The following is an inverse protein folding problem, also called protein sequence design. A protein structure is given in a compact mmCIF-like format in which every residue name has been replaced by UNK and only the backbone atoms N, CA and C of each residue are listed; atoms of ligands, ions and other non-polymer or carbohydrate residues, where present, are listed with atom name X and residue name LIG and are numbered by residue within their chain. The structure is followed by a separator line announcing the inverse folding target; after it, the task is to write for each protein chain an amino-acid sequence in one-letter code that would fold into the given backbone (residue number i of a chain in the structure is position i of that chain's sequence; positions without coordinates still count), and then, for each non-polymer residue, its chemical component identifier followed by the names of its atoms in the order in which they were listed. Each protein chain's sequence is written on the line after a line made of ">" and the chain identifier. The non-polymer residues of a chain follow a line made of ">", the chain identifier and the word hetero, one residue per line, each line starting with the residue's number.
data_IF_592036234866
#
_entry.id   IF_592036234866
#
_cell.length_a   1.000
_cell.length_b   1.000
_cell.length_c   1.000
_cell.angle_alpha   90.00
_cell.angle_beta   90.00
_cell.angle_gamma   90.00
#
_symmetry.space_group_name_H-M   'P 1'
#
loop_
_entity.id
_entity.type
_entity.pdbx_description
1 polymer ?
#
# COMPACT_ATOMS: atom_id res chain seq x y z
N UNK A 1 -42.09 31.10 94.77
CA UNK A 1 -41.68 31.59 93.01
C UNK A 1 -41.13 30.73 92.80
N UNK A 2 -41.25 30.36 91.50
CA UNK A 2 -40.65 29.83 90.11
C UNK A 2 -40.67 28.23 90.47
N UNK A 3 -40.56 27.38 89.51
CA UNK A 3 -41.28 27.91 87.47
C UNK A 3 -41.29 26.60 86.86
N UNK A 4 -42.82 26.38 86.64
CA UNK A 4 -43.51 25.34 85.33
C UNK A 4 -42.37 25.25 84.39
N UNK A 5 -41.60 23.79 84.52
CA UNK A 5 -40.66 23.59 83.26
C UNK A 5 -41.83 22.75 82.44
N UNK A 6 -41.32 23.48 80.98
CA UNK A 6 -42.15 23.38 79.84
C UNK A 6 -41.41 22.32 79.29
N UNK A 7 -42.11 21.42 78.63
CA UNK A 7 -41.16 20.53 77.69
C UNK A 7 -41.05 20.81 76.55
N UNK A 8 -39.98 21.41 75.83
CA UNK A 8 -40.25 21.43 74.18
C UNK A 8 -39.91 20.63 73.56
N UNK A 9 -40.97 19.98 72.26
CA UNK A 9 -40.65 18.63 71.33
C UNK A 9 -39.97 19.42 70.36
N UNK A 10 -38.81 18.78 70.26
CA UNK A 10 -38.13 18.92 69.01
C UNK A 10 -38.78 18.04 67.79
N UNK A 11 -39.23 18.73 66.59
CA UNK A 11 -39.54 18.01 65.58
C UNK A 11 -38.47 18.21 64.61
N UNK A 12 -38.27 17.02 63.96
CA UNK A 12 -37.25 16.86 63.16
C UNK A 12 -37.43 17.06 62.11
N UNK A 13 -37.53 18.15 61.29
CA UNK A 13 -37.46 18.30 59.92
C UNK A 13 -36.64 17.47 59.13
N UNK A 14 -37.07 16.53 57.63
CA UNK A 14 -36.84 16.04 56.93
C UNK A 14 -36.40 16.82 55.90
N UNK A 15 -34.96 17.20 55.78
CA UNK A 15 -34.79 17.95 54.42
C UNK A 15 -34.72 16.91 53.16
N UNK A 16 -35.58 17.43 52.41
CA UNK A 16 -35.44 17.20 51.08
C UNK A 16 -34.41 17.26 49.83
N UNK A 17 -33.79 16.58 49.53
CA UNK A 17 -32.82 16.60 48.95
C UNK A 17 -33.44 17.08 47.22
N UNK A 18 -32.91 18.35 47.05
CA UNK A 18 -33.39 18.52 45.53
C UNK A 18 -32.74 17.90 44.91
N UNK A 19 -33.48 17.41 43.35
CA UNK A 19 -32.44 16.53 42.26
C UNK A 19 -32.02 17.45 41.63
N UNK A 20 -30.77 16.97 41.19
CA UNK A 20 -29.98 18.12 40.63
C UNK A 20 -30.37 17.51 38.82
N UNK A 21 -30.60 18.72 38.32
CA UNK A 21 -30.48 19.13 36.67
C UNK A 21 -29.83 18.24 36.26
N UNK A 22 -30.22 17.46 34.91
CA UNK A 22 -29.52 17.13 33.78
C UNK A 22 -29.10 18.28 33.12
N UNK A 23 -27.50 18.08 32.91
CA UNK A 23 -26.42 19.07 32.00
C UNK A 23 -26.44 18.39 30.89
N UNK A 24 -27.11 18.93 29.80
CA UNK A 24 -26.85 18.20 28.24
C UNK A 24 -25.76 19.06 27.89
N UNK A 25 -24.45 18.16 27.94
CA UNK A 25 -23.36 18.02 27.11
C UNK A 25 -23.18 17.69 25.47
N UNK A 26 -24.59 18.69 24.73
CA UNK A 26 -24.63 18.61 23.55
C UNK A 26 -23.36 18.56 22.85
N UNK A 27 -22.34 19.07 23.03
CA UNK A 27 -21.05 19.99 22.29
C UNK A 27 -20.17 18.67 22.12
N UNK A 28 -19.84 17.77 22.86
CA UNK A 28 -19.69 16.30 22.76
C UNK A 28 -20.10 15.67 21.53
N UNK A 29 -21.21 15.46 21.17
CA UNK A 29 -21.96 14.80 20.37
C UNK A 29 -21.63 15.72 19.23
N UNK A 30 -21.64 17.12 18.84
CA UNK A 30 -21.40 17.95 17.73
C UNK A 30 -19.84 17.87 17.35
N UNK A 31 -18.99 17.60 18.24
CA UNK A 31 -17.46 17.48 17.75
C UNK A 31 -17.36 16.31 17.26
N UNK A 32 -18.00 15.08 18.15
CA UNK A 32 -17.53 13.54 17.40
C UNK A 32 -18.39 13.58 16.21
N UNK A 33 -19.39 14.11 15.75
CA UNK A 33 -20.08 14.29 14.29
C UNK A 33 -19.24 15.10 13.12
N UNK A 34 -18.77 16.10 13.60
CA UNK A 34 -17.99 16.87 12.78
C UNK A 34 -16.87 16.07 12.18
N UNK A 35 -16.05 15.66 13.48
CA UNK A 35 -15.12 14.69 12.80
C UNK A 35 -15.14 13.38 12.29
N UNK A 36 -15.90 12.44 12.22
CA UNK A 36 -16.56 11.26 11.44
C UNK A 36 -16.80 11.90 10.17
N UNK A 37 -17.34 13.21 10.06
CA UNK A 37 -18.29 13.41 8.44
C UNK A 37 -16.88 14.32 7.87
N UNK A 38 -15.94 14.67 8.50
CA UNK A 38 -14.75 14.79 7.81
C UNK A 38 -13.90 14.16 7.39
N UNK A 39 -13.43 13.36 8.12
CA UNK A 39 -13.27 11.77 7.99
C UNK A 39 -13.70 11.08 6.55
N UNK A 40 -15.00 10.73 6.52
CA UNK A 40 -15.48 10.30 5.15
C UNK A 40 -15.44 11.23 3.88
N UNK A 41 -15.66 12.80 4.30
CA UNK A 41 -15.27 13.43 3.38
C UNK A 41 -13.99 13.19 2.71
N UNK A 42 -13.04 13.32 3.78
CA UNK A 42 -11.51 12.98 3.14
C UNK A 42 -11.50 12.00 2.45
N UNK A 43 -12.02 10.83 3.03
CA UNK A 43 -11.74 9.42 2.06
C UNK A 43 -12.72 9.07 0.73
N UNK A 44 -13.90 9.62 0.75
CA UNK A 44 -14.02 10.04 -0.22
C UNK A 44 -13.70 11.26 -1.40
N UNK A 45 -13.09 12.40 -1.29
CA UNK A 45 -12.44 12.90 -1.59
C UNK A 45 -10.95 12.03 -2.97
N UNK A 46 -10.49 11.28 -1.66
CA UNK A 46 -9.29 10.56 -2.67
C UNK A 46 -9.98 9.22 -3.30
N UNK A 47 -10.88 8.83 -2.74
CA UNK A 47 -11.61 7.95 -3.72
C UNK A 47 -12.05 8.68 -5.20
N UNK A 48 -12.82 9.42 -5.39
CA UNK A 48 -13.38 9.94 -6.17
C UNK A 48 -12.01 11.26 -7.07
N UNK A 49 -11.26 11.59 -6.53
CA UNK A 49 -9.93 11.96 -7.17
C UNK A 49 -9.10 11.07 -8.12
N UNK A 50 -9.10 9.58 -7.60
CA UNK A 50 -8.43 8.37 -8.36
C UNK A 50 -8.61 8.23 -9.76
N UNK A 51 -10.04 8.47 -9.38
CA UNK A 51 -11.27 8.35 -10.91
C UNK A 51 -10.74 9.11 -12.21
N UNK A 52 -10.26 10.53 -11.53
CA UNK A 52 -10.11 11.62 -12.57
C UNK A 52 -8.45 11.57 -12.95
N UNK A 53 -7.72 10.71 -12.69
CA UNK A 53 -6.32 10.60 -13.00
C UNK A 53 -6.72 10.02 -14.62
N UNK A 54 -7.70 8.95 -14.65
CA UNK A 54 -7.38 8.26 -15.92
C UNK A 54 -8.26 9.29 -17.18
N UNK A 55 -9.29 10.04 -16.64
CA UNK A 55 -9.46 10.98 -17.88
C UNK A 55 -8.45 12.34 -18.16
N UNK A 56 -7.21 12.79 -17.29
CA UNK A 56 -6.26 13.54 -18.06
C UNK A 56 -5.48 13.28 -18.90
N UNK A 57 -5.31 12.01 -19.63
CA UNK A 57 -4.44 11.49 -20.18
C UNK A 57 -4.53 11.36 -21.51
N UNK A 58 -5.54 11.77 -22.06
CA UNK A 58 -6.13 12.03 -23.14
C UNK A 58 -6.40 13.32 -24.10
N UNK A 59 -5.71 14.11 -23.45
CA UNK A 59 -5.49 16.05 -24.00
C UNK A 59 -3.73 16.33 -24.03
N UNK A 60 -3.41 15.85 -24.62
CA UNK A 60 -1.79 16.12 -25.52
C UNK A 60 -1.68 15.94 -26.82
N UNK A 61 -2.37 15.79 -27.53
CA UNK A 61 -1.95 15.49 -28.81
C UNK A 61 -2.24 16.81 -29.74
N UNK A 62 -0.86 17.69 -29.36
CA UNK A 62 -0.38 18.92 -30.37
C UNK A 62 0.58 17.93 -31.79
N UNK A 63 -0.60 18.14 -33.06
CA UNK A 63 -0.49 17.68 -34.25
C UNK A 63 0.54 18.99 -34.66
N UNK A 64 1.63 19.19 -35.07
CA UNK A 64 2.08 19.42 -35.85
C UNK A 64 3.02 18.93 -37.15
N UNK A 65 1.92 18.74 -38.20
CA UNK A 65 2.75 17.99 -39.08
C UNK A 65 4.36 18.17 -39.80
N UNK A 66 4.78 17.28 -40.02
CA UNK A 66 6.18 17.33 -40.84
C UNK A 66 5.91 15.89 -41.92
N UNK A 67 5.12 16.41 -42.67
CA UNK A 67 5.23 15.45 -44.29
C UNK A 67 6.72 14.50 -43.89
N UNK A 68 5.81 13.27 -44.40
CA UNK A 68 5.97 11.86 -45.47
C UNK A 68 6.90 12.47 -46.49
N UNK A 69 8.42 12.81 -46.64
CA UNK A 69 9.13 12.52 -47.75
C UNK A 69 9.62 11.19 -47.82
N UNK A 70 9.80 10.37 -48.44
CA UNK A 70 10.04 8.61 -48.72
C UNK A 70 11.35 8.84 -48.44
N UNK A 71 11.92 8.06 -47.74
CA UNK A 71 13.17 7.11 -47.41
C UNK A 71 12.99 5.32 -47.80
N UNK A 72 12.86 5.02 -48.36
CA UNK A 72 12.37 3.65 -48.56
C UNK A 72 13.72 2.88 -48.99
N UNK A 73 14.82 2.99 -47.81
CA UNK A 73 15.56 2.23 -47.65
C UNK A 73 15.02 0.41 -47.13
N UNK A 74 15.32 -0.85 -48.29
CA UNK A 74 14.53 -2.05 -47.96
C UNK A 74 15.76 -2.05 -47.24
N UNK A 75 15.85 -2.62 -45.87
CA UNK A 75 16.50 -3.41 -44.68
C UNK A 75 16.18 -5.15 -45.31
N UNK A 76 17.15 -5.88 -45.48
CA UNK A 76 16.82 -7.07 -45.59
C UNK A 76 16.92 -8.10 -44.08
N UNK A 77 15.86 -8.36 -43.88
CA UNK A 77 15.42 -9.45 -43.15
C UNK A 77 16.06 -10.03 -42.46
N UNK A 78 17.01 -10.27 -42.17
CA UNK A 78 18.02 -11.33 -41.68
C UNK A 78 17.60 -11.65 -40.20
N UNK A 79 17.06 -12.41 -39.85
CA UNK A 79 16.66 -13.24 -38.42
C UNK A 79 17.79 -13.44 -37.71
N UNK A 80 18.71 -12.54 -37.06
CA UNK A 80 19.90 -13.36 -36.48
C UNK A 80 18.98 -12.96 -35.22
N UNK A 81 18.48 -14.36 -34.16
CA UNK A 81 18.05 -14.22 -32.96
C UNK A 81 19.83 -13.78 -32.01
N UNK A 82 19.63 -12.68 -31.48
CA UNK A 82 20.23 -12.70 -30.42
C UNK A 82 20.57 -13.58 -29.23
N UNK A 83 20.94 -15.01 -29.59
CA UNK A 83 22.03 -15.63 -28.43
C UNK A 83 22.47 -14.38 -27.24
N UNK A 84 22.53 -14.91 -26.16
CA UNK A 84 22.40 -13.85 -25.19
C UNK A 84 24.14 -13.70 -25.26
N UNK A 85 24.77 -12.63 -25.22
CA UNK A 85 26.15 -11.87 -25.33
C UNK A 85 26.46 -12.30 -23.65
N UNK A 86 27.63 -12.93 -23.15
CA UNK A 86 27.99 -13.02 -21.90
C UNK A 86 28.33 -11.49 -21.27
N UNK A 87 27.36 -11.37 -20.60
CA UNK A 87 27.66 -10.06 -19.34
C UNK A 87 28.51 -9.28 -18.95
N UNK A 88 28.87 -8.65 -20.46
CA UNK A 88 29.92 -7.35 -20.00
C UNK A 88 29.51 -6.04 -19.31
N UNK A 89 27.63 -6.39 -20.03
CA UNK A 89 27.01 -4.33 -19.38
C UNK A 89 26.07 -4.94 -18.28
N UNK A 90 26.10 -5.63 -17.50
CA UNK A 90 25.40 -5.58 -16.13
C UNK A 90 26.39 -4.73 -15.42
N UNK A 91 25.52 -3.21 -15.16
CA UNK A 91 25.96 -2.38 -13.80
C UNK A 91 26.67 -3.12 -12.72
N UNK A 92 26.87 -2.76 -11.79
CA UNK A 92 27.68 -3.51 -10.68
C UNK A 92 26.70 -4.14 -9.76
N UNK A 93 26.38 -5.48 -10.13
CA UNK A 93 25.15 -6.57 -9.32
C UNK A 93 26.25 -6.52 -8.13
N UNK A 94 26.04 -5.50 -6.90
CA UNK A 94 26.86 -5.64 -5.80
C UNK A 94 26.21 -7.08 -5.23
N UNK A 95 27.60 -7.95 -4.75
CA UNK A 95 28.16 -9.58 -4.93
C UNK A 95 27.98 -9.35 -3.37
N UNK A 96 26.53 -9.06 -2.92
CA UNK A 96 26.05 -9.02 -1.45
C UNK A 96 26.12 -10.79 -1.28
N UNK A 97 26.81 -11.12 0.00
CA UNK A 97 26.91 -12.50 0.92
C UNK A 97 25.65 -13.30 0.21
N UNK A 98 25.41 -14.14 0.11
CA UNK A 98 24.79 -15.23 -0.24
C UNK A 98 23.78 -15.52 0.73
N UNK A 99 22.64 -14.81 0.83
CA UNK A 99 21.98 -14.94 2.41
C UNK A 99 21.41 -16.35 3.05
N UNK A 100 21.89 -16.72 3.90
CA UNK A 100 21.82 -17.65 4.90
C UNK A 100 20.40 -17.68 5.26
N UNK A 101 19.06 -18.51 4.83
CA UNK A 101 17.75 -18.25 5.72
C UNK A 101 16.49 -17.83 4.59
N UNK A 102 17.09 -17.55 3.45
CA UNK A 102 15.83 -17.87 2.49
C UNK A 102 15.23 -19.09 2.01
N UNK A 103 14.02 -19.03 1.87
CA UNK A 103 13.33 -20.36 1.53
C UNK A 103 13.35 -20.83 0.28
N UNK A 104 13.37 -22.18 -0.14
CA UNK A 104 13.86 -22.14 -1.39
C UNK A 104 12.64 -22.12 -2.71
N UNK A 105 12.65 -21.60 -3.91
CA UNK A 105 12.21 -20.66 -4.58
C UNK A 105 10.98 -22.40 -4.91
N UNK A 106 10.03 -21.59 -5.42
CA UNK A 106 8.39 -22.55 -5.63
C UNK A 106 8.87 -23.13 -6.62
N UNK A 107 8.37 -24.19 -7.07
CA UNK A 107 8.10 -25.21 -7.96
C UNK A 107 7.03 -24.98 -8.81
N UNK A 108 6.86 -24.54 -10.19
CA UNK A 108 6.03 -24.33 -10.49
C UNK A 108 5.86 -25.06 -12.44
N UNK A 109 4.53 -24.72 -12.22
CA UNK A 109 4.06 -26.06 -13.37
C UNK A 109 4.30 -25.71 -15.08
N UNK A 110 4.46 -24.65 -15.35
CA UNK A 110 4.70 -23.46 -16.03
C UNK A 110 6.15 -23.56 -16.08
N UNK A 111 6.60 -23.29 -17.69
CA UNK A 111 8.00 -22.88 -17.78
C UNK A 111 8.13 -21.63 -17.60
N UNK A 112 9.35 -21.32 -16.63
CA UNK A 112 9.48 -19.65 -16.23
C UNK A 112 10.40 -19.06 -17.33
N UNK A 113 10.21 -17.90 -17.34
CA UNK A 113 10.33 -17.11 -18.27
C UNK A 113 12.01 -16.43 -18.60
N UNK A 114 13.17 -17.24 -17.40
CA UNK A 114 14.00 -16.97 -17.43
C UNK A 114 15.03 -18.48 -16.51
N UNK A 115 16.41 -18.17 -16.92
CA UNK A 115 16.75 -19.46 -16.73
C UNK A 115 17.32 -19.27 -14.97
N UNK A 116 17.44 -20.68 -14.06
CA UNK A 116 16.92 -21.04 -13.03
C UNK A 116 18.10 -20.03 -12.28
N UNK A 117 19.07 -19.91 -12.93
CA UNK A 117 20.44 -18.68 -11.71
C UNK A 117 19.77 -17.35 -12.35
N UNK A 118 19.30 -17.13 -13.14
CA UNK A 118 18.80 -15.54 -12.98
C UNK A 118 17.81 -15.58 -12.49
N UNK A 119 16.53 -16.31 -12.26
CA UNK A 119 15.27 -16.13 -11.30
C UNK A 119 16.30 -16.51 -9.65
N UNK A 120 16.85 -17.18 -9.58
CA UNK A 120 17.66 -16.89 -8.00
C UNK A 120 18.18 -15.61 -7.81
N UNK A 121 18.92 -15.03 -8.80
CA UNK A 121 19.52 -13.92 -8.30
C UNK A 121 18.72 -12.48 -8.50
N UNK A 122 17.25 -12.52 -9.27
CA UNK A 122 16.17 -11.83 -9.01
C UNK A 122 15.10 -11.43 -7.89
N UNK A 123 14.92 -13.15 -7.20
CA UNK A 123 14.03 -12.96 -6.31
C UNK A 123 15.34 -12.91 -4.79
N UNK A 124 16.48 -12.82 -4.57
CA UNK A 124 17.25 -12.66 -3.64
C UNK A 124 17.22 -11.22 -3.91
N UNK A 125 17.65 -10.27 -5.13
CA UNK A 125 18.07 -9.08 -4.96
C UNK A 125 16.47 -8.83 -4.60
N UNK A 126 15.43 -9.16 -4.65
CA UNK A 126 13.87 -8.62 -4.27
C UNK A 126 14.14 -9.04 -2.78
N UNK A 127 14.40 -10.28 -2.26
CA UNK A 127 14.23 -10.57 -0.43
C UNK A 127 15.24 -9.51 -0.15
N UNK A 128 16.43 -8.45 -0.52
CA UNK A 128 17.37 -7.41 0.18
C UNK A 128 17.36 -6.08 -0.40
N UNK A 129 16.16 -5.97 -0.96
CA UNK A 129 16.28 -4.33 -1.23
C UNK A 129 14.34 -4.02 -1.08
N UNK A 130 13.60 -4.62 -0.44
CA UNK A 130 12.55 -3.85 -0.02
C UNK A 130 11.96 -2.87 0.21
N UNK A 131 13.47 -1.79 0.61
CA UNK A 131 13.09 -0.36 0.65
C UNK A 131 13.29 0.32 -1.14
N UNK A 132 13.90 -0.60 -1.89
CA UNK A 132 13.81 0.38 -3.22
C UNK A 132 12.62 -0.15 -4.15
N UNK A 133 11.90 -1.62 -3.67
CA UNK A 133 11.21 -2.15 -4.79
C UNK A 133 10.05 -1.79 -4.00
N UNK A 134 9.65 -1.90 -3.15
CA UNK A 134 8.52 -0.90 -2.72
C UNK A 134 8.14 0.87 -3.04
N UNK A 135 9.44 1.23 -3.62
CA UNK A 135 8.87 2.50 -4.19
C UNK A 135 8.74 2.44 -5.90
N UNK A 136 9.34 0.78 -6.21
CA UNK A 136 8.83 0.71 -7.87
C UNK A 136 7.57 0.23 -7.95
N UNK A 137 6.64 0.86 -8.63
CA UNK A 137 5.04 0.78 -9.33
C UNK A 137 5.29 -0.87 -9.52
N UNK A 138 4.21 -1.93 -9.32
CA UNK A 138 3.62 -2.63 -10.03
C UNK A 138 2.88 -2.36 -12.04
N UNK A 139 4.09 -3.01 -12.74
CA UNK A 139 3.21 -2.79 -14.23
C UNK A 139 3.56 -4.30 -15.09
N UNK A 140 2.58 -4.93 -13.64
CA UNK A 140 2.16 -6.12 -14.38
C UNK A 140 0.31 -5.80 -14.69
N UNK A 141 0.03 -5.14 -14.42
CA UNK A 141 -1.73 -4.58 -14.16
C UNK A 141 -2.22 -5.61 -13.37
N UNK A 142 -1.81 -6.07 -12.10
CA UNK A 142 -1.98 -7.13 -11.55
C UNK A 142 -2.21 -6.22 -10.35
N UNK A 143 -2.65 -5.30 -9.76
CA UNK A 143 -3.08 -4.24 -8.55
C UNK A 143 -4.22 -4.47 -8.05
N UNK A 144 -4.87 -4.66 -8.91
CA UNK A 144 -6.56 -5.27 -8.18
C UNK A 144 -6.21 -6.64 -7.45
N UNK A 145 -5.33 -7.42 -7.60
CA UNK A 145 -4.99 -8.50 -7.25
C UNK A 145 -3.85 -8.96 -5.67
N UNK A 146 -3.89 -7.49 -5.34
CA UNK A 146 -3.01 -7.07 -4.31
C UNK A 146 -1.23 -6.72 -4.33
N UNK A 147 -0.99 -6.62 -6.03
CA UNK A 147 0.30 -6.33 -5.58
C UNK A 147 0.41 -4.57 -6.03
N UNK A 148 1.00 -4.08 -4.95
CA UNK A 148 1.03 -2.67 -5.27
C UNK A 148 2.50 -2.17 -5.96
N UNK A 149 3.51 -2.60 -5.49
CA UNK A 149 4.70 -2.66 -5.98
C UNK A 149 5.19 -3.66 -6.37
N UNK A 150 6.57 -3.65 -7.34
CA UNK A 150 7.51 -4.71 -7.85
C UNK A 150 7.79 -5.54 -6.86
N UNK A 151 7.90 -4.68 -5.29
CA UNK A 151 8.36 -6.09 -4.65
C UNK A 151 7.46 -7.40 -4.07
N UNK A 152 5.78 -6.83 -4.51
CA UNK A 152 5.17 -7.54 -4.38
C UNK A 152 4.86 -8.97 -5.74
N UNK A 153 5.79 -8.76 -6.32
CA UNK A 153 5.98 -10.23 -7.83
C UNK A 153 6.90 -10.96 -7.48
N UNK A 154 7.37 -10.54 -6.34
CA UNK A 154 8.47 -11.99 -6.14
C UNK A 154 8.35 -12.37 -4.61
N UNK A 155 7.79 -11.50 -3.28
CA UNK A 155 7.61 -11.81 -2.07
C UNK A 155 6.47 -11.77 -2.31
N UNK A 156 5.41 -13.03 -1.43
CA UNK A 156 4.52 -13.24 -1.03
C UNK A 156 4.18 -12.87 0.62
N UNK A 157 5.00 -12.73 1.60
CA UNK A 157 4.79 -12.52 2.94
C UNK A 157 5.90 -12.80 3.43
N UNK A 158 6.29 -11.80 4.66
CA UNK A 158 7.59 -11.77 5.74
C UNK A 158 6.94 -12.42 6.86
N UNK A 159 8.28 -13.07 7.46
CA UNK A 159 7.62 -13.32 8.80
C UNK A 159 7.71 -12.20 10.05
N UNK A 160 7.68 -11.89 11.09
CA UNK A 160 7.57 -10.99 12.45
C UNK A 160 8.68 -10.38 12.44
N UNK A 161 9.86 -11.22 12.01
CA UNK A 161 10.82 -10.75 11.70
C UNK A 161 11.74 -9.94 10.87
N UNK A 162 11.30 -10.26 10.26
CA UNK A 162 11.16 -9.39 8.56
C UNK A 162 11.52 -10.50 7.25
N UNK A 163 12.18 -11.62 8.00
CA UNK A 163 12.36 -12.33 6.90
C UNK A 163 11.53 -12.99 6.01
N UNK A 164 12.11 -13.44 4.58
CA UNK A 164 10.98 -13.93 3.23
C UNK A 164 10.23 -15.56 3.55
N UNK A 165 9.08 -15.45 4.47
CA UNK A 165 8.54 -16.66 4.84
C UNK A 165 8.59 -17.50 3.40
N UNK A 166 7.75 -17.03 2.40
CA UNK A 166 7.01 -17.23 1.04
C UNK A 166 7.25 -16.10 0.34
N UNK A 167 7.55 -16.92 -1.29
CA UNK A 167 7.55 -16.22 -2.58
C UNK A 167 6.41 -16.57 -3.10
N UNK A 168 6.23 -15.36 -4.07
CA UNK A 168 5.08 -14.65 -5.08
C UNK A 168 5.88 -15.85 -6.27
N UNK A 169 4.81 -16.72 -7.15
CA UNK A 169 5.47 -17.40 -7.80
C UNK A 169 5.50 -15.98 -9.65
N UNK A 170 4.68 -15.15 -9.12
CA UNK A 170 4.24 -14.41 -10.41
C UNK A 170 5.43 -14.12 -11.34
N UNK A 171 6.68 -13.35 -10.34
CA UNK A 171 7.97 -12.84 -10.98
C UNK A 171 8.28 -14.40 -11.71
N UNK A 172 8.11 -15.53 -11.87
CA UNK A 172 8.86 -16.45 -12.49
C UNK A 172 8.72 -16.30 -14.16
N UNK A 173 7.04 -15.80 -14.30
CA UNK A 173 6.16 -15.68 -15.98
C UNK A 173 4.87 -15.70 -16.01
#
# INVERSE_FOLDING_TARGET
>A
MGSRKHKKSHTRQVSRSARPAPVANSSRGLILFLVTLASVAIVFTIYTTNDTQSANSATGVNAKARTSVGLQTSIPRAATQQQPTTGENRGPVASRESVSGLPPLPLVRFPAARPPEVLRSVYEFAANNPEVLNYVPCFCGCENFGHVSSHDCFVDHRNQDGQVAAWDAHGMG
#
